data_IF_571280643988
#
_entry.id   IF_571280643988
#
_cell.length_a   1.000
_cell.length_b   1.000
_cell.length_c   1.000
_cell.angle_alpha   90.00
_cell.angle_beta   90.00
_cell.angle_gamma   90.00
#
_symmetry.space_group_name_H-M   'P 1'
#
loop_
_entity.id
_entity.type
_entity.pdbx_description
1 polymer ?
#
# COMPACT_ATOMS: atom_id res chain seq x y z
N UNK A 1 10.20 -5.84 -6.46
CA UNK A 1 8.21 -6.37 -6.37
C UNK A 1 8.12 -5.17 -5.45
N UNK A 2 7.23 -4.15 -5.87
CA UNK A 2 6.98 -3.20 -4.49
C UNK A 2 5.75 -4.18 -3.67
N UNK A 3 5.98 -3.96 -2.48
CA UNK A 3 4.90 -4.85 -1.16
C UNK A 3 4.55 -3.30 -0.50
N UNK A 4 3.27 -3.65 -0.33
CA UNK A 4 2.07 -3.52 1.01
C UNK A 4 3.18 -3.37 2.16
N UNK A 5 3.76 -3.01 3.08
CA UNK A 5 4.26 -3.16 4.20
C UNK A 5 3.59 -3.33 5.35
N UNK A 6 2.08 -3.28 5.30
CA UNK A 6 0.80 -3.44 6.76
C UNK A 6 1.44 -5.19 6.66
N UNK A 7 0.91 -5.66 7.91
CA UNK A 7 1.02 -6.81 8.34
C UNK A 7 -0.09 -7.16 7.65
N UNK A 8 -0.30 -8.87 7.83
CA UNK A 8 -1.15 -9.41 6.64
C UNK A 8 -1.65 -9.08 5.57
N UNK A 9 -1.10 -7.77 4.78
CA UNK A 9 -1.38 -7.12 3.49
C UNK A 9 -0.48 -8.11 2.32
N UNK A 10 -0.99 -8.92 1.75
CA UNK A 10 -0.54 -9.43 -0.07
C UNK A 10 -0.67 -8.20 -0.85
N UNK A 11 -0.78 -7.44 -0.36
CA UNK A 11 -1.04 -6.19 -1.79
C UNK A 11 0.23 -5.99 -2.71
N UNK A 12 0.39 -6.05 -3.63
CA UNK A 12 1.61 -5.75 -4.55
C UNK A 12 1.55 -5.74 -5.68
N UNK A 13 2.67 -5.04 -6.43
CA UNK A 13 2.55 -5.03 -7.91
C UNK A 13 2.43 -6.25 -8.16
N UNK A 14 2.82 -7.29 -7.92
CA UNK A 14 2.07 -8.54 -8.72
C UNK A 14 0.90 -8.94 -8.82
N UNK A 15 0.17 -8.47 -7.63
CA UNK A 15 -1.17 -8.47 -7.84
C UNK A 15 -2.16 -7.42 -8.65
N UNK A 16 -1.18 -6.65 -8.92
CA UNK A 16 -2.06 -5.45 -9.88
C UNK A 16 -1.15 -5.87 -11.14
N UNK A 17 -0.24 -6.43 -11.89
CA UNK A 17 0.11 -7.00 -12.73
C UNK A 17 -0.78 -8.33 -13.29
N UNK A 18 -1.32 -8.89 -12.20
CA UNK A 18 -1.92 -10.23 -12.05
C UNK A 18 -3.83 -9.45 -12.68
N UNK A 19 -4.45 -8.45 -11.59
CA UNK A 19 -5.26 -7.88 -12.49
C UNK A 19 -5.59 -7.39 -13.44
N UNK A 20 -4.17 -6.41 -14.48
CA UNK A 20 -3.70 -5.96 -15.20
C UNK A 20 -4.24 -7.15 -16.37
N UNK A 21 -4.01 -8.24 -16.22
CA UNK A 21 -4.05 -9.40 -17.39
C UNK A 21 -5.76 -10.19 -17.22
N UNK A 22 -6.64 -9.54 -16.39
CA UNK A 22 -7.79 -10.19 -16.16
C UNK A 22 -8.52 -9.59 -16.83
N UNK A 23 -9.67 -10.14 -17.14
CA UNK A 23 -10.86 -9.86 -18.32
C UNK A 23 -12.06 -8.76 -17.77
N UNK A 24 -11.74 -7.73 -18.31
CA UNK A 24 -13.11 -6.48 -17.78
C UNK A 24 -14.36 -6.82 -18.52
N UNK A 25 -15.54 -7.02 -17.70
CA UNK A 25 -16.69 -7.11 -18.07
C UNK A 25 -17.57 -6.32 -18.77
N UNK A 26 -16.97 -4.55 -18.26
CA UNK A 26 -17.52 -3.59 -18.64
C UNK A 26 -16.75 -3.20 -19.65
N UNK A 27 -16.02 -3.42 -20.59
CA UNK A 27 -15.19 -2.78 -21.18
C UNK A 27 -14.97 -3.90 -22.68
N UNK A 28 -15.28 -5.56 -22.34
CA UNK A 28 -14.77 -6.44 -23.04
C UNK A 28 -13.38 -6.34 -23.48
N UNK A 29 -12.07 -5.90 -22.34
CA UNK A 29 -10.96 -6.62 -22.96
C UNK A 29 -9.95 -6.56 -21.57
N UNK A 30 -8.78 -7.13 -21.86
CA UNK A 30 -8.32 -7.11 -20.13
C UNK A 30 -8.14 -5.52 -19.47
N UNK A 31 -8.15 -5.55 -18.12
CA UNK A 31 -8.27 -4.44 -17.82
C UNK A 31 -6.61 -3.45 -17.79
N UNK A 32 -5.63 -4.01 -18.39
CA UNK A 32 -4.17 -2.93 -18.44
C UNK A 32 -4.51 -2.92 -19.55
N UNK A 33 -5.20 -3.09 -20.56
CA UNK A 33 -5.31 -2.64 -22.19
C UNK A 33 -5.77 -0.49 -22.04
N UNK A 34 -5.08 0.25 -22.44
CA UNK A 34 -5.38 1.38 -22.96
C UNK A 34 -6.86 1.78 -23.31
N UNK A 35 -7.78 0.58 -23.61
CA UNK A 35 -9.07 0.93 -23.59
C UNK A 35 -9.85 0.37 -22.60
N UNK A 36 -9.71 0.00 -21.55
CA UNK A 36 -10.07 -0.19 -20.15
C UNK A 36 -9.66 1.05 -19.40
N UNK A 37 -10.48 1.42 -18.80
CA UNK A 37 -10.63 3.13 -17.63
C UNK A 37 -11.26 2.32 -16.20
N UNK A 38 -11.16 1.35 -15.89
CA UNK A 38 -11.18 1.09 -14.90
C UNK A 38 -10.61 1.27 -13.45
N UNK A 39 -10.73 1.82 -12.12
CA UNK A 39 -9.73 1.62 -10.99
C UNK A 39 -9.35 0.30 -10.55
N UNK A 40 -8.07 0.58 -10.53
CA UNK A 40 -7.61 -0.93 -10.09
C UNK A 40 -7.93 -1.15 -8.32
N UNK A 41 -7.88 -2.41 -7.84
CA UNK A 41 -8.14 -2.49 -6.64
C UNK A 41 -7.61 -2.19 -5.57
N UNK A 42 -6.42 -1.41 -5.98
CA UNK A 42 -5.68 -0.92 -5.36
C UNK A 42 -4.50 0.13 -5.75
N UNK A 43 -4.15 1.06 -4.81
CA UNK A 43 -2.82 1.61 -5.46
C UNK A 43 -1.68 1.69 -4.21
N UNK A 44 -0.30 2.18 -4.41
CA UNK A 44 0.62 1.63 -3.63
C UNK A 44 1.29 2.96 -3.42
N UNK A 45 1.30 3.54 -2.36
CA UNK A 45 2.21 4.85 -2.11
C UNK A 45 3.35 4.48 -1.32
N UNK A 46 4.27 5.30 -2.08
CA UNK A 46 5.61 5.55 -1.32
C UNK A 46 5.46 5.49 0.01
N UNK A 47 6.33 5.34 0.54
CA UNK A 47 6.52 6.35 2.33
C UNK A 47 7.21 7.21 2.01
N UNK A 48 6.51 8.32 2.79
CA UNK A 48 7.66 9.66 2.60
C UNK A 48 8.73 9.90 2.88
N UNK A 49 9.30 10.47 1.91
CA UNK A 49 11.05 10.39 2.25
C UNK A 49 11.98 10.83 2.81
N UNK A 50 12.73 10.50 3.40
CA UNK A 50 13.60 11.17 5.01
C UNK A 50 13.92 12.63 4.42
N UNK A 51 13.84 12.75 3.40
CA UNK A 51 14.72 14.58 3.38
C UNK A 51 13.34 15.45 3.36
N UNK A 52 11.89 14.51 2.59
CA UNK A 52 10.69 15.56 2.44
C UNK A 52 10.19 15.81 3.96
N UNK A 53 9.79 14.82 4.52
CA UNK A 53 9.09 14.18 5.43
C UNK A 53 9.38 13.60 6.13
N UNK A 54 10.46 13.81 7.39
CA UNK A 54 11.13 12.52 8.23
C UNK A 54 9.88 12.02 9.09
N UNK A 55 9.04 12.83 9.65
CA UNK A 55 8.17 13.08 10.51
C UNK A 55 7.14 12.08 10.58
N UNK A 56 6.59 12.48 9.17
CA UNK A 56 5.39 11.09 8.71
C UNK A 56 5.96 10.13 7.93
N UNK A 57 7.33 9.85 8.09
CA UNK A 57 7.77 8.42 7.37
C UNK A 57 7.79 7.90 8.77
N UNK A 58 8.42 8.68 9.98
CA UNK A 58 8.77 7.71 11.30
C UNK A 58 6.88 7.20 11.61
N UNK A 59 5.93 8.08 11.52
CA UNK A 59 4.25 7.66 12.05
C UNK A 59 3.94 6.62 11.06
N UNK A 60 4.05 6.52 9.82
CA UNK A 60 4.16 5.26 9.07
C UNK A 60 4.94 4.60 9.51
N UNK A 61 6.34 4.57 9.95
CA UNK A 61 6.75 2.85 10.40
C UNK A 61 6.05 2.53 12.08
N UNK A 62 5.52 3.53 12.77
CA UNK A 62 5.25 3.33 14.18
C UNK A 62 4.13 2.80 14.21
N UNK A 63 3.18 3.06 13.13
CA UNK A 63 1.58 2.77 12.86
C UNK A 63 1.71 1.94 12.25
N UNK A 64 2.54 1.23 11.42
CA UNK A 64 2.65 -0.29 11.06
C UNK A 64 3.23 -1.33 12.17
N UNK A 65 4.06 -0.93 13.05
CA UNK A 65 4.06 -1.59 14.40
C UNK A 65 5.00 -3.03 13.67
N UNK A 66 5.46 -3.20 12.81
CA UNK A 66 6.69 -4.55 12.35
C UNK A 66 7.81 -4.36 13.27
N UNK A 67 7.64 -5.59 13.62
CA UNK A 67 8.74 -5.89 14.47
C UNK A 67 9.30 -7.49 13.51
N UNK A 68 10.17 -7.51 13.45
CA UNK A 68 11.39 -8.57 13.02
C UNK A 68 10.89 -9.99 13.84
N UNK A 69 10.78 -10.92 13.34
CA UNK A 69 9.97 -11.96 14.27
C UNK A 69 11.78 -12.56 15.01
N UNK A 70 12.49 -12.59 13.96
CA UNK A 70 13.72 -13.13 13.98
C UNK A 70 13.93 -12.39 14.83
N UNK A 71 14.60 -11.59 14.70
CA UNK A 71 15.59 -10.35 15.30
C UNK A 71 15.20 -9.67 16.22
N UNK A 72 13.73 -9.24 16.57
CA UNK A 72 13.00 -8.60 17.57
C UNK A 72 13.13 -7.33 17.30
N UNK A 73 13.80 -7.01 16.17
CA UNK A 73 14.04 -5.35 15.84
C UNK A 73 12.53 -4.60 15.13
N UNK A 74 13.04 -3.39 15.33
CA UNK A 74 11.71 -2.48 14.94
C UNK A 74 12.31 -2.30 13.12
N UNK A 75 11.11 -3.20 12.23
CA UNK A 75 11.35 -3.07 11.06
C UNK A 75 11.66 -1.98 10.03
N UNK A 76 12.28 -1.56 9.46
CA UNK A 76 12.53 -0.47 8.38
C UNK A 76 11.88 -0.34 7.14
N UNK A 77 11.50 0.48 6.93
CA UNK A 77 10.86 0.51 4.93
C UNK A 77 11.43 0.85 4.22
N UNK A 78 12.02 -0.08 3.21
CA UNK A 78 13.24 -0.43 2.12
C UNK A 78 12.49 0.72 1.21
N UNK A 79 13.37 0.83 -0.05
CA UNK A 79 12.86 1.61 -1.46
C UNK A 79 12.22 0.74 -1.78
N UNK A 80 11.61 -0.31 -1.97
CA UNK A 80 10.24 -0.74 -2.95
C UNK A 80 9.23 -1.10 -1.89
N UNK A 81 9.14 -0.28 -0.57
CA UNK A 81 8.26 -1.02 0.72
C UNK A 81 7.31 0.00 0.30
N UNK A 82 5.82 -0.08 0.17
CA UNK A 82 4.76 0.82 0.37
C UNK A 82 3.51 0.65 1.25
N UNK A 83 2.62 1.28 0.86
CA UNK A 83 1.38 1.67 2.04
C UNK A 83 0.46 1.61 0.77
N UNK A 84 -0.48 0.25 0.60
CA UNK A 84 -1.56 0.45 -0.44
C UNK A 84 -2.97 1.00 0.13
N UNK A 85 -3.70 1.51 -0.63
CA UNK A 85 -4.96 2.69 -0.78
C UNK A 85 -5.97 2.31 0.39
N UNK A 86 -5.90 0.93 0.52
CA UNK A 86 -6.97 0.43 1.79
C UNK A 86 -6.61 0.43 3.13
N UNK A 87 -5.36 1.11 3.32
CA UNK A 87 -5.08 1.26 4.72
C UNK A 87 -5.04 3.35 5.04
N UNK A 88 -5.71 3.74 4.12
CA UNK A 88 -6.07 5.12 4.12
C UNK A 88 -7.34 5.48 4.00
N UNK A 89 -7.72 6.25 4.70
CA UNK A 89 -8.99 6.30 4.85
C UNK A 89 -10.03 7.19 3.35
N UNK A 90 -9.09 8.00 2.98
CA UNK A 90 -9.49 8.80 1.59
C UNK A 90 -9.49 7.71 0.67
N UNK A 91 -8.59 6.54 0.72
CA UNK A 91 -7.85 5.97 -0.28
C UNK A 91 -6.66 6.20 -0.82
N UNK A 92 -5.90 7.31 0.01
CA UNK A 92 -4.93 7.69 -0.31
C UNK A 92 -4.46 8.54 0.67
N UNK A 93 -3.21 8.86 1.17
CA UNK A 93 -3.17 10.30 1.94
C UNK A 93 -2.97 11.49 1.59
N UNK A 94 -3.49 12.28 2.30
CA UNK A 94 -3.89 13.53 2.15
C UNK A 94 -3.35 14.28 3.34
N UNK A 95 -3.87 15.83 3.23
CA UNK A 95 -3.45 16.59 3.87
C UNK A 95 -4.16 16.28 5.38
N UNK A 96 -4.88 16.29 5.44
CA UNK A 96 -5.98 15.67 6.51
C UNK A 96 -5.48 14.32 7.13
N UNK A 97 -5.79 13.08 6.10
CA UNK A 97 -5.42 12.17 6.18
C UNK A 97 -3.97 11.52 5.85
N UNK A 98 -2.90 11.89 5.96
CA UNK A 98 -1.74 12.07 5.79
C UNK A 98 -0.87 10.32 6.20
N UNK A 99 -2.04 9.79 6.83
CA UNK A 99 -1.18 8.19 7.78
C UNK A 99 -2.32 7.43 7.38
N UNK A 100 -1.67 5.83 7.22
CA UNK A 100 -2.46 4.77 7.57
C UNK A 100 -2.93 4.46 8.90
N UNK A 101 -4.29 4.08 8.47
CA UNK A 101 -4.98 3.26 9.51
C UNK A 101 -3.84 2.33 10.41
N UNK A 102 -4.01 2.43 11.89
CA UNK A 102 -3.22 1.46 12.74
C UNK A 102 -4.04 0.69 12.44
N UNK A 103 -3.63 -0.99 12.03
CA UNK A 103 -3.65 -2.43 11.95
C UNK A 103 -4.20 -3.46 13.26
N UNK A 104 -3.72 -2.31 14.45
CA UNK A 104 -4.65 -2.84 15.63
C UNK A 104 -5.73 -3.09 15.96
N UNK A 105 -7.05 -2.50 14.76
CA UNK A 105 -8.65 -2.03 14.77
C UNK A 105 -8.37 -2.68 13.84
N UNK A 106 -8.17 -3.69 12.83
CA UNK A 106 -8.70 -4.87 12.48
C UNK A 106 -8.67 -6.00 13.30
N UNK A 107 -9.57 -6.06 13.95
CA UNK A 107 -10.03 -7.30 14.53
C UNK A 107 -11.33 -8.38 13.59
N UNK A 108 -12.01 -9.00 13.91
CA UNK A 108 -12.34 -9.82 12.65
C UNK A 108 -13.70 -9.68 11.53
#
# INVERSE_FOLDING_TARGET
MKLCAVLNCGNSTYHLQKWMGDWCPIHQCNYGTSRCVCDPPFKLFPFPTERKNPKGRQEWINLINRTDPETGECWAPKSHSRVCSKHFPDGRPTHENANPINNLILEP
#
